data_IF_625806105880
#
_entry.id   IF_625806105880
#
_cell.length_a   1.000
_cell.length_b   1.000
_cell.length_c   1.000
_cell.angle_alpha   90.00
_cell.angle_beta   90.00
_cell.angle_gamma   90.00
#
_symmetry.space_group_name_H-M   'P 1'
#
loop_
_entity.id
_entity.type
_entity.pdbx_description
1 polymer ?
#
# COMPACT_ATOMS: atom_id res chain seq x y z
N UNK A 1 -3.78 1.14 15.68
CA UNK A 1 -4.48 1.15 15.47
C UNK A 1 -4.74 2.04 14.46
N UNK A 2 -6.11 1.36 13.48
CA UNK A 2 -6.24 2.38 12.19
C UNK A 2 -6.95 3.62 12.62
N UNK A 3 -6.30 4.60 11.83
CA UNK A 3 -7.43 5.80 12.82
C UNK A 3 -8.42 5.75 11.11
N UNK A 4 -7.89 5.91 9.50
CA UNK A 4 -9.00 6.15 8.83
C UNK A 4 -7.97 5.00 7.71
N UNK A 5 -9.04 4.46 7.16
CA UNK A 5 -8.81 3.87 5.67
C UNK A 5 -9.20 4.35 4.75
N UNK A 6 -9.21 4.22 3.37
CA UNK A 6 -9.76 4.65 2.17
C UNK A 6 -8.91 4.58 1.02
N UNK A 7 -8.94 5.29 0.13
CA UNK A 7 -8.68 5.34 -1.59
C UNK A 7 -7.45 6.48 -1.17
N UNK A 8 -6.17 6.38 -1.97
CA UNK A 8 -5.23 7.11 -2.84
C UNK A 8 -5.99 8.68 -3.27
N UNK A 9 -6.54 9.19 -2.97
CA UNK A 9 -6.93 10.52 -3.84
C UNK A 9 -5.77 11.23 -4.97
N UNK A 10 -4.81 11.56 -4.05
CA UNK A 10 -3.77 12.23 -4.74
C UNK A 10 -2.60 11.73 -4.85
N UNK A 11 -1.87 11.66 -5.47
CA UNK A 11 0.10 11.93 -5.33
C UNK A 11 0.48 12.73 -5.93
N UNK A 12 1.12 13.85 -5.19
CA UNK A 12 1.77 14.83 -6.06
C UNK A 12 3.01 14.78 -5.60
N UNK A 13 4.02 15.61 -6.88
CA UNK A 13 5.22 15.70 -6.74
C UNK A 13 5.65 17.43 -6.95
N UNK A 14 5.97 18.06 -5.94
CA UNK A 14 6.12 19.75 -6.06
C UNK A 14 4.64 20.33 -6.70
N UNK A 15 4.40 20.28 -8.30
CA UNK A 15 3.36 20.69 -8.86
C UNK A 15 2.87 19.69 -9.87
N UNK A 16 3.69 18.81 -9.76
CA UNK A 16 2.92 17.57 -11.24
C UNK A 16 2.27 16.85 -10.77
N UNK A 17 1.49 15.91 -10.57
CA UNK A 17 0.71 14.85 -10.38
C UNK A 17 1.64 13.68 -10.80
N UNK A 18 1.85 12.59 -9.86
CA UNK A 18 2.63 11.30 -10.07
C UNK A 18 1.94 10.24 -10.12
N UNK A 19 2.40 8.70 -10.72
CA UNK A 19 2.07 8.08 -10.62
C UNK A 19 2.71 7.27 -9.35
N UNK A 20 3.92 7.63 -9.62
CA UNK A 20 4.56 6.57 -8.55
C UNK A 20 5.80 7.82 -7.54
N UNK A 21 6.13 7.47 -6.62
CA UNK A 21 7.35 8.30 -5.91
C UNK A 21 8.56 7.13 -5.58
N UNK A 22 9.46 7.89 -5.72
CA UNK A 22 10.61 6.38 -5.25
C UNK A 22 11.19 6.71 -3.95
N UNK A 23 11.54 5.90 -3.30
CA UNK A 23 11.69 6.37 -1.59
C UNK A 23 13.09 7.64 -1.04
N UNK A 24 12.77 8.17 -0.47
CA UNK A 24 13.85 8.89 -0.02
C UNK A 24 13.06 10.52 -0.49
N UNK A 25 12.05 10.32 -1.12
CA UNK A 25 11.50 11.83 -1.90
C UNK A 25 10.44 12.61 -1.67
N UNK A 26 10.48 13.57 -1.17
CA UNK A 26 9.07 14.14 -0.35
C UNK A 26 8.14 14.22 -1.22
N UNK A 27 6.78 13.75 -1.14
CA UNK A 27 5.67 14.02 -2.09
C UNK A 27 4.34 14.63 -1.61
N UNK A 28 3.23 14.49 -2.19
CA UNK A 28 2.70 15.41 -1.27
C UNK A 28 1.10 13.79 -1.57
N UNK A 29 0.66 13.65 -0.70
CA UNK A 29 -0.54 12.46 -0.47
C UNK A 29 -1.68 13.26 -0.11
N UNK A 30 -3.07 12.77 -0.93
CA UNK A 30 -3.78 13.41 -0.55
C UNK A 30 -4.58 11.57 -0.37
N UNK A 31 -5.46 11.94 0.42
CA UNK A 31 -6.34 10.59 0.90
C UNK A 31 -8.23 10.80 0.78
N UNK A 32 -8.36 10.21 -0.16
CA UNK A 32 -10.26 10.74 -0.38
C UNK A 32 -10.94 10.59 1.21
N UNK A 33 -11.60 11.77 1.61
CA UNK A 33 -12.69 11.51 2.40
C UNK A 33 -11.88 12.40 3.96
N UNK A 34 -10.51 12.42 3.74
CA UNK A 34 -9.71 12.33 5.09
C UNK A 34 -8.68 13.71 4.59
N UNK A 35 -8.74 14.46 5.19
CA UNK A 35 -7.92 15.88 5.73
C UNK A 35 -6.98 16.37 6.98
N UNK A 36 -7.55 15.78 7.95
CA UNK A 36 -7.18 15.72 9.53
C UNK A 36 -5.91 14.76 9.63
N UNK A 37 -4.92 15.18 8.49
CA UNK A 37 -3.09 14.00 8.77
C UNK A 37 -2.47 15.23 9.72
N UNK A 38 -1.92 14.44 10.70
CA UNK A 38 -1.10 14.99 11.43
C UNK A 38 0.45 14.94 11.93
N UNK A 39 1.48 15.37 12.19
CA UNK A 39 2.78 15.52 12.31
C UNK A 39 2.74 14.02 12.93
N UNK A 40 3.48 13.04 12.94
CA UNK A 40 4.11 11.84 13.61
C UNK A 40 2.99 10.42 12.70
N UNK A 41 1.61 10.83 11.94
CA UNK A 41 1.01 9.55 11.47
C UNK A 41 1.60 8.78 10.59
N UNK A 42 1.36 7.73 10.49
CA UNK A 42 2.30 6.76 9.69
C UNK A 42 1.20 5.63 8.57
N UNK A 43 1.72 6.61 7.47
CA UNK A 43 0.81 6.22 5.96
C UNK A 43 1.15 4.75 5.84
N UNK A 44 0.35 3.52 6.13
CA UNK A 44 0.84 2.66 5.17
C UNK A 44 -0.31 2.25 4.18
N UNK A 45 0.72 1.89 2.78
CA UNK A 45 0.12 1.96 1.21
C UNK A 45 0.11 0.23 1.42
N UNK A 46 -0.97 -0.16 0.86
CA UNK A 46 -1.10 -1.63 0.25
C UNK A 46 -1.32 -1.78 -1.22
N UNK A 47 -1.12 -2.64 -1.88
CA UNK A 47 -1.96 -3.07 -3.27
C UNK A 47 -2.66 -4.03 -2.72
N UNK A 48 -4.22 -4.65 -3.46
CA UNK A 48 -4.35 -5.44 -3.89
C UNK A 48 -4.20 -6.09 -4.35
N UNK A 49 -3.67 -7.69 -4.44
CA UNK A 49 -3.42 -8.29 -5.44
C UNK A 49 -4.25 -9.72 -5.62
N UNK A 50 -5.09 -9.80 -6.22
CA UNK A 50 -5.47 -11.30 -6.06
C UNK A 50 -4.85 -12.41 -6.72
N UNK A 51 -4.21 -13.40 -5.77
CA UNK A 51 -3.85 -14.60 -5.73
C UNK A 51 -4.38 -15.44 -5.90
N UNK A 52 -4.38 -16.22 -7.10
CA UNK A 52 -5.15 -17.69 -7.15
C UNK A 52 -4.64 -18.98 -6.42
N UNK A 53 -5.49 -19.30 -5.91
CA UNK A 53 -4.65 -20.19 -4.64
C UNK A 53 -4.53 -21.48 -5.25
N UNK A 54 -3.31 -21.42 -5.86
CA UNK A 54 -2.59 -22.89 -6.06
C UNK A 54 -2.94 -23.70 -4.75
N UNK A 55 -3.82 -25.18 -5.31
CA UNK A 55 -3.30 -26.02 -4.36
C UNK A 55 -1.99 -26.61 -3.90
N UNK A 56 -2.00 -26.95 -2.89
CA UNK A 56 -0.31 -27.43 -2.46
C UNK A 56 -0.42 -28.57 -2.77
N UNK A 57 0.20 -28.79 -4.05
CA UNK A 57 0.62 -29.76 -4.63
C UNK A 57 1.36 -31.25 -3.70
N UNK A 58 0.70 -31.93 -3.30
CA UNK A 58 0.99 -33.13 -2.93
C UNK A 58 2.42 -33.75 -3.03
N UNK A 59 3.40 -32.72 -3.70
CA UNK A 59 4.77 -33.30 -3.34
C UNK A 59 5.62 -32.79 -2.45
N UNK A 60 5.54 -31.90 -1.62
CA UNK A 60 6.21 -31.45 -0.61
C UNK A 60 5.82 -32.48 0.54
N UNK A 61 5.15 -33.61 0.99
CA UNK A 61 4.89 -34.37 2.17
C UNK A 61 5.83 -35.53 1.95
N UNK A 62 6.82 -35.92 0.70
CA UNK A 62 7.00 -37.40 0.90
C UNK A 62 8.87 -36.74 1.24
N UNK A 63 9.59 -35.53 1.77
CA UNK A 63 10.58 -35.94 1.82
C UNK A 63 10.68 -35.53 3.52
N UNK A 64 10.09 -36.40 4.29
CA UNK A 64 10.09 -37.00 5.46
C UNK A 64 9.45 -38.56 5.71
N UNK A 65 10.53 -39.23 5.07
CA UNK A 65 10.13 -40.69 5.47
C UNK A 65 11.65 -41.17 5.87
#
# INVERSE_FOLDING_TARGET
RVVFEGRLASLRRFKEDVKEVQSGYECGIGIEGYSDIQTGDIIEVFRMEEVARELPSSEAMSARA
#
